data_IF_957536146833
#
_entry.id   IF_957536146833
#
_cell.length_a   1.000
_cell.length_b   1.000
_cell.length_c   1.000
_cell.angle_alpha   90.00
_cell.angle_beta   90.00
_cell.angle_gamma   90.00
#
_symmetry.space_group_name_H-M   'P 1'
#
loop_
_entity.id
_entity.type
_entity.pdbx_description
1 polymer ?
#
# COMPACT_ATOMS: atom_id res chain seq x y z
N UNK A 1 -24.03 -3.97 15.71
CA UNK A 1 -24.33 -5.12 14.38
C UNK A 1 -23.28 -5.21 13.39
N UNK A 2 -22.96 -6.50 13.14
CA UNK A 2 -22.50 -7.10 12.73
C UNK A 2 -22.94 -7.29 11.26
N UNK A 3 -21.88 -6.67 10.03
CA UNK A 3 -22.62 -6.88 8.95
C UNK A 3 -21.94 -7.86 8.48
N UNK A 4 -22.77 -9.36 8.14
CA UNK A 4 -22.80 -10.23 7.78
C UNK A 4 -21.81 -10.29 6.69
N UNK A 5 -20.58 -10.78 6.13
CA UNK A 5 -19.87 -11.19 5.09
C UNK A 5 -20.50 -11.84 4.41
N UNK A 6 -20.88 -11.57 3.35
CA UNK A 6 -21.55 -12.65 2.52
C UNK A 6 -20.31 -13.22 0.91
N UNK A 7 -20.52 -14.10 1.82
CA UNK A 7 -19.23 -14.73 0.76
C UNK A 7 -19.59 -15.29 -0.41
N UNK A 8 -20.73 -15.91 -0.73
CA UNK A 8 -21.43 -16.07 -1.79
C UNK A 8 -21.50 -15.01 -3.01
N UNK A 9 -22.03 -13.93 -2.04
CA UNK A 9 -22.13 -12.56 -3.28
C UNK A 9 -20.86 -12.05 -3.39
N UNK A 10 -19.66 -12.04 -2.47
CA UNK A 10 -17.89 -11.76 -2.72
C UNK A 10 -17.35 -12.72 -4.09
N UNK A 11 -17.94 -14.15 -3.54
CA UNK A 11 -17.05 -15.20 -4.68
C UNK A 11 -17.73 -14.98 -5.89
N UNK A 12 -19.65 -14.90 -6.02
CA UNK A 12 -19.92 -14.63 -7.45
C UNK A 12 -19.25 -13.28 -8.56
N UNK A 13 -19.42 -11.78 -7.52
CA UNK A 13 -18.93 -10.55 -7.86
C UNK A 13 -17.48 -10.61 -8.61
N UNK A 14 -16.54 -11.16 -7.78
CA UNK A 14 -15.39 -11.25 -8.06
C UNK A 14 -15.12 -12.04 -9.48
N UNK A 15 -15.70 -13.10 -10.02
CA UNK A 15 -15.82 -13.39 -11.18
C UNK A 15 -16.30 -12.34 -12.19
N UNK A 16 -16.14 -11.29 -12.14
CA UNK A 16 -16.87 -10.07 -12.93
C UNK A 16 -15.95 -9.43 -13.10
N UNK A 17 -15.73 -9.07 -14.34
CA UNK A 17 -14.79 -7.38 -15.05
C UNK A 17 -14.76 -6.03 -14.15
N UNK A 18 -16.12 -6.26 -13.90
CA UNK A 18 -16.22 -4.88 -12.72
C UNK A 18 -16.86 -4.97 -11.17
N UNK A 19 -16.31 -5.87 -10.67
CA UNK A 19 -16.39 -6.28 -9.34
C UNK A 19 -15.82 -5.80 -8.42
N UNK A 20 -15.45 -4.34 -8.11
CA UNK A 20 -15.35 -3.32 -8.03
C UNK A 20 -16.48 -2.58 -7.48
N UNK A 21 -16.90 -2.32 -8.65
CA UNK A 21 -18.18 -1.78 -8.96
C UNK A 21 -19.43 -2.53 -8.17
N UNK A 22 -19.32 -3.99 -8.01
CA UNK A 22 -20.33 -4.76 -7.52
C UNK A 22 -19.84 -4.51 -5.83
N UNK A 23 -18.79 -4.64 -5.66
CA UNK A 23 -18.69 -4.64 -4.06
C UNK A 23 -18.08 -3.39 -3.74
N UNK A 24 -18.11 -2.64 -4.13
CA UNK A 24 -17.67 -0.89 -3.71
C UNK A 24 -18.78 -0.54 -2.36
N UNK A 25 -19.77 -0.76 -2.45
CA UNK A 25 -20.47 -0.60 -1.15
C UNK A 25 -20.43 -1.13 -0.26
N UNK A 26 -20.45 -2.70 -0.43
CA UNK A 26 -20.48 -3.68 1.14
C UNK A 26 -18.75 -3.19 1.16
N UNK A 27 -17.28 -3.19 0.82
CA UNK A 27 -16.41 -3.33 0.71
C UNK A 27 -16.50 -1.78 1.91
N UNK A 28 -16.63 0.17 1.62
CA UNK A 28 -16.99 0.66 2.31
C UNK A 28 -17.69 0.65 3.66
N UNK A 29 -18.52 -0.06 3.56
CA UNK A 29 -19.50 -1.05 4.95
C UNK A 29 -18.76 -1.36 5.88
N UNK A 30 -17.95 -2.56 5.09
CA UNK A 30 -17.18 -2.99 6.47
C UNK A 30 -15.40 -2.05 6.81
N UNK A 31 -15.18 -0.92 5.57
CA UNK A 31 -14.62 0.13 6.68
C UNK A 31 -14.74 0.88 7.49
N UNK A 32 -16.49 1.17 7.16
CA UNK A 32 -16.80 2.30 8.51
C UNK A 32 -17.26 1.66 9.53
N UNK A 33 -17.40 0.15 9.53
CA UNK A 33 -17.54 -0.61 10.90
C UNK A 33 -16.61 -0.51 11.28
N UNK A 34 -15.08 -1.13 10.63
CA UNK A 34 -13.92 -1.20 10.76
C UNK A 34 -13.47 0.18 11.57
N UNK A 35 -14.00 1.15 11.20
CA UNK A 35 -13.82 2.33 12.19
C UNK A 35 -14.11 2.67 13.80
N UNK A 36 -15.54 1.93 13.25
CA UNK A 36 -16.39 2.18 14.89
C UNK A 36 -16.00 1.45 15.63
N UNK A 37 -15.13 -0.10 15.77
CA UNK A 37 -14.86 -1.15 16.13
C UNK A 37 -12.85 -1.46 15.59
N UNK A 38 -11.81 -0.97 16.09
CA UNK A 38 -10.80 -1.22 15.40
C UNK A 38 -10.22 -2.69 15.47
N UNK A 39 -10.60 -3.16 16.76
CA UNK A 39 -10.28 -4.36 17.12
C UNK A 39 -11.05 -5.60 16.28
N UNK A 40 -12.38 -5.19 15.47
CA UNK A 40 -12.63 -6.36 14.68
C UNK A 40 -11.74 -6.71 13.28
N UNK A 41 -11.94 -7.31 12.98
CA UNK A 41 -11.12 -7.97 11.68
C UNK A 41 -12.37 -8.05 10.69
N UNK A 42 -12.90 -6.93 10.78
CA UNK A 42 -14.34 -6.74 10.06
C UNK A 42 -14.18 -6.75 8.16
N UNK A 43 -12.69 -6.36 8.11
CA UNK A 43 -12.32 -6.11 6.48
C UNK A 43 -11.65 -7.83 6.03
N UNK A 44 -11.60 -8.28 6.99
CA UNK A 44 -10.02 -9.31 6.85
C UNK A 44 -10.99 -10.49 5.61
N UNK A 45 -12.45 -10.67 5.93
CA UNK A 45 -13.15 -11.81 5.28
C UNK A 45 -12.74 -11.57 3.50
N UNK A 46 -12.97 -9.90 3.52
CA UNK A 46 -13.12 -9.44 2.39
C UNK A 46 -11.59 -9.44 1.84
N UNK A 47 -10.67 -9.19 2.52
CA UNK A 47 -8.89 -9.17 1.65
C UNK A 47 -9.05 -10.87 1.72
N UNK A 48 -9.27 -11.74 2.35
CA UNK A 48 -9.19 -13.15 2.28
C UNK A 48 -9.74 -13.38 0.66
N UNK A 49 -11.24 -12.83 0.74
CA UNK A 49 -12.01 -13.34 -0.68
C UNK A 49 -10.76 -12.72 -1.70
N UNK A 50 -10.55 -11.65 -1.94
CA UNK A 50 -9.70 -11.09 -3.17
C UNK A 50 -8.23 -11.48 -3.04
N UNK A 51 -7.48 -12.02 -2.24
CA UNK A 51 -6.65 -12.52 -2.53
C UNK A 51 -6.48 -14.15 -2.77
N UNK A 52 -7.48 -15.13 -2.12
CA UNK A 52 -8.32 -16.04 -3.11
C UNK A 52 -8.05 -16.32 -4.76
N UNK A 53 -8.89 -15.15 -4.99
CA UNK A 53 -9.08 -14.79 -6.41
C UNK A 53 -8.29 -14.36 -7.16
N UNK A 54 -7.23 -13.95 -6.77
CA UNK A 54 -6.36 -13.51 -7.59
C UNK A 54 -4.95 -14.58 -7.39
N UNK A 55 -4.70 -15.55 -6.54
CA UNK A 55 -4.10 -17.23 -6.47
C UNK A 55 -4.67 -17.90 -7.61
N UNK A 56 -5.92 -17.91 -7.22
CA UNK A 56 -6.50 -18.94 -8.10
C UNK A 56 -6.63 -18.63 -9.55
N UNK A 57 -6.22 -17.26 -9.86
CA UNK A 57 -6.88 -16.54 -11.21
C UNK A 57 -8.14 -16.14 -11.66
N UNK A 58 -8.92 -15.87 -10.64
CA UNK A 58 -10.32 -16.09 -10.66
C UNK A 58 -10.11 -14.93 -10.82
N UNK A 59 -9.82 -13.94 -10.33
CA UNK A 59 -10.16 -12.17 -10.75
C UNK A 59 -9.80 -11.89 -12.26
N UNK A 60 -10.74 -11.10 -12.88
CA UNK A 60 -10.39 -10.99 -13.99
C UNK A 60 -9.73 -9.24 -14.09
N UNK A 61 -8.68 -9.57 -14.36
CA UNK A 61 -7.22 -8.09 -14.49
C UNK A 61 -7.12 -8.23 -15.78
N UNK A 62 -7.18 -6.76 -16.28
CA UNK A 62 -6.62 -6.36 -17.35
C UNK A 62 -5.59 -6.74 -18.13
N UNK A 63 -5.28 -6.84 -19.60
CA UNK A 63 -4.07 -7.46 -20.21
C UNK A 63 -3.08 -5.94 -20.22
N UNK A 64 -4.03 -5.27 -20.28
CA UNK A 64 -3.77 -3.53 -21.18
C UNK A 64 -4.43 -2.40 -20.35
N UNK A 65 -3.78 -1.35 -19.81
CA UNK A 65 -5.14 -0.11 -19.93
C UNK A 65 -4.33 1.26 -19.76
N UNK A 66 -4.82 1.87 -19.51
CA UNK A 66 -3.80 3.53 -18.20
C UNK A 66 -2.55 3.07 -18.23
N UNK A 67 -1.50 3.69 -18.85
CA UNK A 67 0.42 3.82 -18.42
C UNK A 67 -0.13 5.15 -17.29
N UNK A 68 -0.04 4.57 -16.15
CA UNK A 68 -0.15 5.63 -15.21
C UNK A 68 1.68 5.77 -14.36
N UNK A 69 2.52 5.26 -15.39
CA UNK A 69 3.64 5.49 -14.95
C UNK A 69 4.14 6.96 -15.72
N UNK A 70 4.17 7.09 -17.16
CA UNK A 70 3.93 8.28 -17.65
C UNK A 70 4.83 9.32 -16.74
N UNK A 71 3.98 9.48 -15.69
CA UNK A 71 3.98 10.88 -14.93
C UNK A 71 5.43 10.32 -14.08
N UNK A 72 5.87 9.77 -13.88
CA UNK A 72 6.98 9.28 -13.61
C UNK A 72 8.48 10.34 -13.26
N UNK A 73 8.86 10.78 -12.29
CA UNK A 73 9.84 11.55 -12.38
C UNK A 73 10.90 11.48 -11.58
N UNK A 74 12.27 11.99 -11.68
CA UNK A 74 13.36 11.78 -10.60
C UNK A 74 12.83 11.50 -9.62
N UNK A 75 13.29 10.32 -8.69
CA UNK A 75 12.91 10.29 -6.98
C UNK A 75 13.91 11.39 -6.31
N UNK A 76 13.53 12.04 -5.78
CA UNK A 76 13.70 13.41 -4.72
C UNK A 76 13.26 13.11 -3.54
N UNK A 77 11.89 12.32 -3.08
CA UNK A 77 11.48 12.22 -1.72
C UNK A 77 11.59 10.49 -1.40
N UNK A 78 11.71 10.44 -0.02
CA UNK A 78 11.29 9.03 0.44
C UNK A 78 10.34 9.25 1.82
N UNK A 79 8.99 8.44 1.31
CA UNK A 79 7.94 8.60 2.26
C UNK A 79 8.13 7.21 3.11
N UNK A 80 7.69 7.54 4.25
CA UNK A 80 8.02 6.56 5.26
C UNK A 80 6.44 6.06 5.65
N UNK A 81 6.00 5.15 5.94
CA UNK A 81 4.75 4.56 6.23
C UNK A 81 4.74 2.95 7.18
N UNK A 82 4.18 2.67 7.39
CA UNK A 82 3.28 1.33 8.22
C UNK A 82 1.90 0.89 8.03
N UNK A 83 2.26 -0.43 7.73
CA UNK A 83 1.04 -1.53 7.30
C UNK A 83 -0.27 -1.19 8.45
N UNK A 84 0.11 -0.24 9.40
CA UNK A 84 -0.74 -0.60 10.75
C UNK A 84 -1.36 -1.93 10.86
N UNK A 85 -0.64 -2.97 11.32
CA UNK A 85 -0.64 -4.58 11.19
C UNK A 85 -0.13 -5.24 12.14
N UNK A 86 -0.31 -6.39 12.39
CA UNK A 86 0.80 -7.22 13.21
C UNK A 86 1.56 -7.31 12.50
N UNK A 87 2.81 -7.32 12.71
CA UNK A 87 3.94 -8.33 11.94
C UNK A 87 3.71 -9.23 11.29
N UNK A 88 4.48 -9.59 10.29
CA UNK A 88 4.54 -10.96 9.06
C UNK A 88 3.70 -10.82 8.16
N UNK A 89 2.85 -9.54 7.77
CA UNK A 89 2.39 -9.43 6.66
C UNK A 89 2.87 -10.06 5.45
N UNK A 90 1.81 -10.92 4.99
CA UNK A 90 2.78 -11.85 3.52
C UNK A 90 2.02 -10.61 2.05
N UNK A 91 3.17 -10.69 1.34
CA UNK A 91 2.82 -9.69 -0.03
C UNK A 91 1.38 -10.34 -0.75
N UNK A 92 1.01 -11.22 -0.37
CA UNK A 92 -0.26 -12.07 -1.53
C UNK A 92 -1.74 -10.82 -0.75
N UNK A 93 -1.58 -10.99 0.53
CA UNK A 93 -2.70 -9.97 1.66
C UNK A 93 -2.19 -8.11 1.24
N UNK A 94 -0.97 -7.87 0.90
CA UNK A 94 -0.80 -6.59 0.90
C UNK A 94 -1.41 -6.25 -0.57
N UNK A 95 -1.21 -6.69 -1.27
CA UNK A 95 -1.70 -7.11 -2.76
C UNK A 95 -3.01 -6.58 -2.72
N UNK A 96 -3.88 -7.68 -2.37
CA UNK A 96 -5.17 -7.66 -2.27
C UNK A 96 -5.93 -6.34 -1.38
N UNK A 97 -5.08 -5.84 -0.34
CA UNK A 97 -5.31 -4.85 0.21
C UNK A 97 -5.43 -3.79 -0.52
N UNK A 98 -4.21 -3.27 -1.12
CA UNK A 98 -3.75 -2.82 -2.29
C UNK A 98 -4.85 -2.08 -3.60
N UNK A 99 -5.35 -3.35 -3.85
CA UNK A 99 -6.27 -3.32 -4.83
C UNK A 99 -7.21 -3.21 -4.61
N UNK A 100 -8.27 -3.91 -3.49
CA UNK A 100 -9.12 -2.97 -2.98
C UNK A 100 -9.26 -1.87 -2.61
N UNK A 101 -7.94 -0.93 -2.44
CA UNK A 101 -7.94 -0.16 -1.29
C UNK A 101 -7.59 1.31 -2.42
N UNK A 102 -6.65 0.74 -3.54
CA UNK A 102 -6.03 1.60 -3.90
C UNK A 102 -7.01 1.79 -5.81
N UNK A 103 -6.65 0.80 -6.29
CA UNK A 103 -7.25 0.24 -7.71
C UNK A 103 -8.39 0.28 -7.61
N UNK A 104 -9.05 -0.37 -7.22
CA UNK A 104 -10.66 -0.38 -7.33
C UNK A 104 -11.62 0.74 -7.03
N UNK A 105 -11.19 1.71 -6.56
CA UNK A 105 -12.00 2.74 -5.92
C UNK A 105 -11.27 3.91 -7.54
N UNK A 106 -10.38 3.37 -7.71
CA UNK A 106 -9.99 4.74 -8.74
C UNK A 106 -10.45 4.08 -10.24
N UNK A 107 -10.98 2.99 -10.59
CA UNK A 107 -11.60 2.22 -11.47
C UNK A 107 -13.35 2.24 -11.52
N UNK A 108 -13.55 2.05 -10.40
CA UNK A 108 -15.11 2.97 -9.70
C UNK A 108 -15.51 4.24 -10.14
N UNK A 109 -14.46 5.16 -10.35
CA UNK A 109 -14.79 6.46 -10.13
C UNK A 109 -15.48 6.99 -11.96
N UNK A 110 -16.77 7.13 -11.87
CA UNK A 110 -17.32 6.87 -13.57
C UNK A 110 -16.69 8.06 -14.50
N UNK A 111 -16.62 9.08 -13.67
CA UNK A 111 -15.49 10.66 -14.66
C UNK A 111 -14.33 9.84 -14.81
N UNK A 112 -13.28 8.57 -15.33
CA UNK A 112 -12.46 7.60 -15.42
C UNK A 112 -12.61 7.06 -16.88
N UNK A 113 -11.91 7.04 -18.10
CA UNK A 113 -12.28 6.54 -19.31
C UNK A 113 -11.97 4.75 -19.30
N UNK A 114 -11.69 4.47 -17.92
CA UNK A 114 -11.35 2.82 -18.09
C UNK A 114 -12.60 2.63 -16.69
N UNK A 115 -13.56 3.16 -16.10
CA UNK A 115 -14.20 2.87 -15.63
C UNK A 115 -15.27 1.34 -16.25
N UNK A 116 -15.48 0.79 -15.37
CA UNK A 116 -16.01 -0.54 -15.70
C UNK A 116 -15.05 -1.43 -16.61
N UNK A 117 -14.05 -1.30 -17.07
CA UNK A 117 -13.19 -1.90 -17.08
C UNK A 117 -12.05 -3.02 -16.17
N UNK A 118 -11.72 -4.05 -16.60
CA UNK A 118 -11.03 -4.65 -15.76
C UNK A 118 -9.98 -4.13 -15.23
N UNK A 119 -9.59 -4.08 -13.90
CA UNK A 119 -8.29 -3.37 -13.46
C UNK A 119 -6.85 -3.73 -13.79
N UNK A 120 -6.16 -2.77 -14.64
CA UNK A 120 -4.99 -2.73 -14.78
C UNK A 120 -3.82 -2.19 -13.92
N UNK A 121 -2.78 -2.30 -13.37
CA UNK A 121 -2.02 -2.15 -12.79
C UNK A 121 -0.98 -1.16 -13.52
N UNK A 122 -0.53 -2.15 -14.55
CA UNK A 122 1.05 -2.12 -15.63
C UNK A 122 2.22 -2.53 -14.15
N UNK A 123 1.98 -2.74 -13.30
CA UNK A 123 2.88 -3.14 -12.51
C UNK A 123 3.09 -4.56 -12.68
N UNK A 124 4.29 -4.79 -12.54
CA UNK A 124 4.74 -6.56 -12.35
C UNK A 124 5.78 -6.97 -11.40
N UNK A 125 5.74 -8.09 -10.79
CA UNK A 125 6.73 -8.57 -10.33
C UNK A 125 7.04 -10.07 -10.31
N UNK A 126 7.62 -10.91 -10.68
CA UNK A 126 7.92 -12.43 -11.15
C UNK A 126 7.21 -12.57 -12.31
N UNK A 127 6.44 -12.06 -12.91
CA UNK A 127 5.96 -12.30 -14.52
C UNK A 127 4.77 -11.88 -13.95
N UNK A 128 4.11 -11.60 -12.38
CA UNK A 128 3.02 -11.74 -12.19
C UNK A 128 2.23 -9.53 -11.75
N UNK A 129 1.24 -9.43 -12.62
CA UNK A 129 0.64 -8.62 -12.11
C UNK A 129 0.26 -8.07 -10.83
N UNK A 130 0.95 -7.08 -10.43
CA UNK A 130 0.93 -6.52 -8.57
C UNK A 130 0.10 -5.17 -8.69
N UNK A 131 -0.18 -5.11 -7.51
CA UNK A 131 -1.26 -3.95 -6.75
C UNK A 131 -0.72 -3.22 -5.90
N UNK A 132 0.69 -3.42 -5.32
CA UNK A 132 1.37 -2.85 -4.45
C UNK A 132 1.50 -1.44 -4.34
N UNK A 133 0.77 -0.89 -3.67
CA UNK A 133 1.11 0.88 -3.42
C UNK A 133 3.15 1.39 -2.52
N UNK A 134 3.40 0.13 -2.32
CA UNK A 134 4.85 0.40 -1.82
C UNK A 134 5.92 -0.17 -2.26
N UNK A 135 7.32 0.41 -2.38
CA UNK A 135 8.39 0.06 -2.73
C UNK A 135 9.28 -0.54 -2.12
N UNK A 136 9.15 -0.74 -1.08
CA UNK A 136 9.66 -1.65 -0.01
C UNK A 136 9.10 -2.03 1.43
N UNK A 137 9.26 -3.16 1.16
CA UNK A 137 8.71 -3.88 2.91
C UNK A 137 9.95 -3.81 3.81
N UNK A 138 9.75 -3.54 4.44
CA UNK A 138 10.47 -3.77 6.11
C UNK A 138 10.39 -4.03 7.02
N UNK A 139 10.85 -5.39 7.78
CA UNK A 139 10.66 -6.25 8.82
C UNK A 139 11.21 -5.67 10.08
N UNK A 140 10.58 -6.08 11.40
CA UNK A 140 11.18 -5.85 12.42
C UNK A 140 12.51 -6.27 12.62
N UNK A 141 12.95 -7.54 12.36
CA UNK A 141 13.92 -8.21 12.15
C UNK A 141 15.34 -7.71 11.23
N UNK A 142 14.87 -6.33 10.63
CA UNK A 142 15.59 -5.91 10.04
C UNK A 142 15.76 -6.51 8.24
N UNK A 143 14.55 -7.73 8.14
CA UNK A 143 15.08 -7.94 6.12
C UNK A 143 13.56 -6.46 6.04
N UNK A 144 14.79 -6.55 4.87
CA UNK A 144 14.16 -5.03 3.90
C UNK A 144 13.74 -6.32 1.91
N UNK A 145 12.85 -5.93 2.01
CA UNK A 145 12.56 -6.41 0.68
C UNK A 145 11.89 -5.42 -0.61
N UNK A 146 12.66 -5.36 -1.53
CA UNK A 146 12.31 -4.33 -2.95
C UNK A 146 11.33 -5.25 -3.23
N UNK A 147 10.01 -4.66 -3.23
CA UNK A 147 9.22 -5.38 -3.99
C UNK A 147 8.19 -4.57 -5.01
N UNK A 148 8.52 -3.17 -5.11
CA UNK A 148 8.22 -2.58 -6.19
C UNK A 148 9.01 -1.96 -6.87
N UNK A 149 9.50 -1.99 -8.21
CA UNK A 149 10.44 -1.46 -9.24
C UNK A 149 10.25 0.34 -8.93
N UNK A 150 11.77 0.90 -8.78
CA UNK A 150 11.64 2.53 -8.96
C UNK A 150 11.12 3.31 -10.06
N UNK A 151 11.17 2.52 -11.01
CA UNK A 151 10.49 2.99 -11.97
C UNK A 151 9.02 3.21 -12.33
N UNK A 152 7.73 2.65 -11.70
CA UNK A 152 6.84 2.84 -11.15
C UNK A 152 6.37 3.74 -10.20
N UNK A 153 5.30 4.20 -10.20
CA UNK A 153 4.58 5.21 -9.44
C UNK A 153 3.96 4.16 -8.33
N UNK A 154 4.41 3.92 -6.87
CA UNK A 154 3.50 3.17 -6.07
C UNK A 154 2.58 4.35 -5.46
N UNK A 155 1.00 3.70 -5.30
CA UNK A 155 0.20 4.39 -5.07
C UNK A 155 0.11 4.95 -3.30
N UNK A 156 0.86 5.47 -2.89
CA UNK A 156 0.95 5.33 -1.22
C UNK A 156 0.88 6.62 -0.33
N UNK A 157 1.03 8.02 -1.22
CA UNK A 157 0.79 9.03 -0.61
C UNK A 157 -0.19 9.63 -0.58
N UNK A 158 -1.22 9.46 -1.28
CA UNK A 158 -2.69 10.20 -1.47
C UNK A 158 -2.68 11.29 -1.88
N UNK A 159 -1.08 11.87 -2.55
CA UNK A 159 -0.86 12.89 -3.26
C UNK A 159 -0.28 12.56 -4.93
N UNK A 160 -0.62 12.64 -6.13
CA UNK A 160 -0.32 12.23 -7.26
C UNK A 160 1.39 13.12 -7.41
N UNK A 161 1.24 14.19 -6.81
CA UNK A 161 2.66 15.01 -7.12
C UNK A 161 3.93 14.27 -6.28
N UNK A 162 3.55 13.91 -5.34
CA UNK A 162 4.07 12.91 -4.21
C UNK A 162 4.81 11.60 -4.80
N UNK A 163 3.45 11.28 -5.02
CA UNK A 163 3.44 9.71 -5.66
C UNK A 163 4.54 10.03 -7.08
N UNK A 164 4.40 10.67 -7.74
CA UNK A 164 5.50 10.62 -8.87
C UNK A 164 6.80 10.30 -8.82
N UNK A 165 7.50 11.22 -7.59
CA UNK A 165 9.03 11.41 -7.32
C UNK A 165 9.45 10.63 -6.11
N UNK A 166 8.44 9.90 -6.06
CA UNK A 166 9.40 9.45 -4.65
C UNK A 166 9.04 8.07 -4.76
N UNK A 167 9.71 7.21 -3.71
CA UNK A 167 9.24 5.77 -3.16
C UNK A 167 8.82 5.66 -1.74
N UNK A 168 8.32 4.89 -1.44
CA UNK A 168 7.72 4.39 -0.44
C UNK A 168 8.69 3.31 0.65
N UNK A 169 9.20 3.29 2.32
CA UNK A 169 9.25 2.24 2.71
C UNK A 169 7.94 2.32 3.91
N UNK A 170 7.49 1.05 3.70
CA UNK A 170 6.82 0.51 4.57
C UNK A 170 6.96 -0.02 5.70
N UNK A 171 6.76 -0.14 7.25
CA UNK A 171 7.32 -0.96 8.02
C UNK A 171 6.38 -1.90 8.44
N UNK A 172 6.31 -2.69 7.96
CA UNK A 172 5.46 -4.41 8.66
C UNK A 172 5.27 -4.23 10.21
N UNK A 173 4.31 -3.54 10.70
CA UNK A 173 3.76 -3.46 12.05
C UNK A 173 3.08 -2.11 12.49
N UNK A 174 2.17 -2.36 13.17
CA UNK A 174 0.97 -1.17 13.78
C UNK A 174 2.65 -0.32 14.68
N UNK A 175 2.69 0.80 14.34
CA UNK A 175 3.79 1.82 14.76
C UNK A 175 2.62 3.11 14.92
N UNK A 176 1.75 3.12 15.60
CA UNK A 176 0.53 4.28 15.92
C UNK A 176 1.31 4.99 17.00
N UNK A 177 1.53 3.58 18.36
CA UNK A 177 1.89 4.35 19.67
C UNK A 177 3.21 3.93 20.14
N UNK A 178 4.09 3.22 19.16
CA UNK A 178 5.63 2.72 18.92
C UNK A 178 6.54 3.19 18.28
N UNK A 179 7.71 3.11 18.22
CA UNK A 179 8.65 2.92 17.83
C UNK A 179 9.09 1.95 17.14
N UNK A 180 9.37 1.52 15.43
CA UNK A 180 9.93 0.18 14.84
C UNK A 180 11.47 0.09 15.75
N UNK A 181 12.07 -1.35 15.58
CA UNK A 181 12.84 -1.72 15.99
C UNK A 181 13.93 -0.91 15.55
N UNK A 182 15.00 -1.19 15.96
CA UNK A 182 16.61 -0.46 15.43
C UNK A 182 17.27 -1.20 13.97
N UNK A 183 16.61 -2.00 14.13
CA UNK A 183 17.32 -3.10 13.01
C UNK A 183 16.45 -2.86 11.68
N UNK A 184 15.05 -2.40 11.84
CA UNK A 184 14.32 -1.90 11.27
C UNK A 184 14.81 -0.59 10.28
N UNK A 185 15.03 0.17 11.65
CA UNK A 185 15.85 1.83 11.21
C UNK A 185 17.26 1.26 10.08
N UNK A 186 17.68 0.55 10.89
CA UNK A 186 19.28 0.44 10.39
C UNK A 186 19.31 -0.33 8.62
N UNK A 187 18.06 -0.74 8.48
CA UNK A 187 17.75 -1.50 6.99
C UNK A 187 17.12 -0.63 6.24
N UNK A 188 16.23 0.23 6.76
CA UNK A 188 15.68 1.51 5.88
C UNK A 188 16.78 2.34 5.43
N UNK A 189 17.74 2.85 6.66
CA UNK A 189 19.24 3.67 6.34
C UNK A 189 19.50 3.05 5.51
N UNK A 190 20.09 1.51 5.24
CA UNK A 190 21.24 1.14 4.06
C UNK A 190 20.43 1.08 3.50
N UNK A 191 19.53 1.11 2.94
CA UNK A 191 18.76 1.23 1.63
C UNK A 191 18.71 1.98 1.19
N UNK A 192 18.52 3.34 1.75
CA UNK A 192 18.85 4.45 1.38
C UNK A 192 19.95 5.14 0.99
N UNK A 193 20.56 4.81 1.72
CA UNK A 193 22.41 5.39 1.13
C UNK A 193 22.58 4.22 0.40
N UNK A 194 22.37 3.35 -0.16
CA UNK A 194 22.45 2.53 -1.31
C UNK A 194 22.04 2.57 -2.59
N UNK A 195 20.85 3.48 -2.51
CA UNK A 195 20.21 3.14 -3.43
C UNK A 195 19.81 4.70 -4.12
N UNK A 196 19.65 5.37 -2.33
CA UNK A 196 19.03 7.01 -2.74
C UNK A 196 19.97 7.92 -2.87
N UNK A 197 20.80 7.64 -2.63
CA UNK A 197 22.13 9.23 -2.17
C UNK A 197 21.97 10.78 -2.37
N UNK A 198 21.14 10.34 -3.48
CA UNK A 198 20.49 11.99 -3.74
C UNK A 198 19.49 12.22 -3.50
N UNK A 199 18.79 11.47 -2.07
CA UNK A 199 17.30 12.35 -1.76
C UNK A 199 18.18 13.09 -0.60
N UNK A 200 18.10 14.71 -0.11
CA UNK A 200 18.22 15.15 0.94
C UNK A 200 17.76 14.61 1.93
N UNK A 201 17.56 14.41 3.00
CA UNK A 201 17.75 14.74 4.35
C UNK A 201 15.95 15.13 4.82
N UNK A 202 15.90 16.74 4.41
CA UNK A 202 14.25 17.18 4.68
C UNK A 202 13.28 16.52 3.42
N UNK A 203 14.29 15.78 2.48
CA UNK A 203 12.69 14.92 2.08
C UNK A 203 12.53 13.30 2.18
N UNK A 204 13.05 12.85 3.43
CA UNK A 204 13.10 11.70 4.23
C UNK A 204 12.14 12.07 5.02
N UNK A 205 10.21 11.61 4.63
CA UNK A 205 9.38 12.14 5.18
C UNK A 205 8.30 10.98 5.96
N UNK A 206 7.28 11.44 6.65
CA UNK A 206 6.46 10.45 6.90
C UNK A 206 4.99 10.98 6.10
N UNK A 207 4.35 9.72 5.68
CA UNK A 207 2.67 10.26 5.33
C UNK A 207 2.25 11.23 5.73
N UNK A 208 2.70 11.41 7.39
CA UNK A 208 1.66 11.84 8.28
C UNK A 208 2.13 13.65 7.44
N UNK A 209 3.42 13.68 6.89
CA UNK A 209 3.28 15.27 6.39
C UNK A 209 3.19 15.43 5.02
N UNK A 210 2.50 14.59 4.16
CA UNK A 210 1.72 14.74 2.95
C UNK A 210 0.02 14.87 2.99
N UNK A 211 -0.46 14.14 3.90
CA UNK A 211 -2.15 14.11 4.32
C UNK A 211 -2.33 13.78 5.47
N UNK A 212 -3.48 14.21 6.20
CA UNK A 212 -3.82 13.96 7.42
C UNK A 212 -4.31 12.51 7.96
N UNK A 213 -3.07 12.29 8.18
CA UNK A 213 -2.98 11.03 9.02
C UNK A 213 -2.21 10.38 9.83
N UNK A 214 -1.78 9.51 10.48
CA UNK A 214 -1.33 8.98 11.82
C UNK A 214 0.25 8.39 11.33
N UNK A 215 -0.35 7.72 9.69
CA UNK A 215 1.45 7.21 9.89
C UNK A 215 1.84 7.81 9.05
N UNK A 216 3.03 7.57 9.79
CA UNK A 216 3.84 6.37 10.14
C UNK A 216 4.01 6.31 11.52
N UNK A 217 2.76 6.68 12.36
CA UNK A 217 3.40 6.61 14.01
C UNK A 217 2.77 7.88 14.82
N UNK A 218 2.65 7.71 15.55
CA UNK A 218 2.43 9.08 16.40
C UNK A 218 3.59 9.58 17.29
N UNK A 219 4.82 8.83 17.10
CA UNK A 219 6.28 8.70 17.25
C UNK A 219 6.90 9.30 16.31
N UNK A 220 6.97 9.50 14.94
CA UNK A 220 7.61 9.58 14.04
C UNK A 220 8.60 10.94 14.48
N UNK A 221 7.68 11.99 14.12
CA UNK A 221 8.12 13.15 14.28
C UNK A 221 8.89 13.48 15.76
N UNK A 222 8.01 13.33 16.55
CA UNK A 222 8.84 13.86 18.07
C UNK A 222 10.16 12.51 18.23
N UNK A 223 10.54 11.36 17.47
CA UNK A 223 11.40 10.90 18.14
C UNK A 223 12.29 9.93 16.57
N UNK A 224 11.68 8.82 16.60
CA UNK A 224 12.35 7.94 15.08
C UNK A 224 12.89 8.33 14.18
N UNK A 225 12.59 9.85 13.78
CA UNK A 225 12.85 10.14 12.51
C UNK A 225 14.39 10.67 12.24
N UNK A 226 14.22 11.38 13.99
CA UNK A 226 15.64 11.80 14.21
C UNK A 226 16.49 10.76 14.34
N UNK A 227 16.22 9.43 14.93
CA UNK A 227 17.00 8.24 14.92
C UNK A 227 17.39 7.84 13.34
N UNK A 228 16.33 7.70 12.74
CA UNK A 228 16.73 7.04 11.41
C UNK A 228 17.59 8.24 10.62
N UNK A 229 17.78 9.49 10.77
CA UNK A 229 18.05 10.71 9.94
C UNK A 229 19.83 10.28 10.65
N UNK A 230 20.15 10.17 12.11
CA UNK A 230 21.65 9.80 12.32
C UNK A 230 22.00 8.60 11.90
N UNK A 231 21.07 7.61 11.23
CA UNK A 231 21.53 6.29 10.98
C UNK A 231 22.03 6.89 9.44
N UNK A 232 21.89 8.03 8.71
CA UNK A 232 21.96 7.80 7.51
C UNK A 232 23.20 8.65 7.53
N UNK A 233 23.84 8.97 8.82
CA UNK A 233 25.56 10.25 9.03
C UNK A 233 26.34 8.91 9.03
N UNK A 234 25.79 8.28 9.68
CA UNK A 234 27.06 6.97 9.76
C UNK A 234 27.75 6.08 9.34
#
# INVERSE_FOLDING_TARGET
MEVPFDAQKWHEALGHPDWYIRLGDDFKRLEALAKDNPDAKTKEPAYTAVEAALHEGQLPLGDSGEDFDEDRRPIDTIVVHHTKNKPGMPLARLNAMHLLRLYGPEYARESRPYHGQPVWSGHFYQDKQVFWGYHWLVRQDGAAEHILDDRYIGWHAGNWDVNTRSVAFCIDDDLTEKEPSHLALRAIAAAIRKNYPQVKQENIIGHCDVVDTVCPGKLFKPSWRGKLLALLEA
#
